data_IF_210192524881
#
_entry.id   IF_210192524881
#
_cell.length_a   1.000
_cell.length_b   1.000
_cell.length_c   1.000
_cell.angle_alpha   90.00
_cell.angle_beta   90.00
_cell.angle_gamma   90.00
#
_symmetry.space_group_name_H-M   'P 1'
#
loop_
_entity.id
_entity.type
_entity.pdbx_description
1 polymer ?
#
# COMPACT_ATOMS: atom_id res chain seq x y z
N UNK A 1 31.89 37.37 7.57
CA UNK A 1 30.33 36.99 7.86
C UNK A 1 30.39 36.63 6.69
N UNK A 2 30.41 34.93 6.22
CA UNK A 2 29.89 33.66 5.38
C UNK A 2 29.24 33.20 5.89
N UNK A 3 27.77 33.42 5.16
CA UNK A 3 27.11 32.31 5.74
C UNK A 3 27.00 30.95 5.22
N UNK A 4 27.12 30.04 5.96
CA UNK A 4 27.27 28.17 5.64
C UNK A 4 25.70 28.24 5.94
N UNK A 5 25.37 28.19 4.29
CA UNK A 5 23.84 27.59 4.33
C UNK A 5 24.50 26.38 3.98
N UNK A 6 24.92 25.15 5.05
CA UNK A 6 24.30 24.06 4.91
C UNK A 6 23.40 23.48 5.30
N UNK A 7 22.23 24.07 4.21
CA UNK A 7 20.80 22.99 4.58
C UNK A 7 20.55 21.84 4.07
N UNK A 8 21.56 20.83 4.58
CA UNK A 8 22.01 19.18 4.18
C UNK A 8 20.54 18.49 4.60
N UNK A 9 19.40 18.67 4.10
CA UNK A 9 18.61 17.86 4.01
C UNK A 9 18.88 16.80 3.35
N UNK A 10 19.19 15.58 4.65
CA UNK A 10 19.59 14.20 4.21
C UNK A 10 18.23 14.11 3.46
N UNK A 11 18.24 13.66 2.39
CA UNK A 11 16.92 12.88 1.69
C UNK A 11 17.04 11.31 2.60
N UNK A 12 15.90 11.13 2.79
CA UNK A 12 15.91 9.52 3.63
C UNK A 12 15.49 8.54 2.57
N UNK A 13 16.96 8.03 2.20
CA UNK A 13 17.17 6.87 1.45
C UNK A 13 15.97 5.91 1.89
N UNK A 14 14.93 5.56 1.21
CA UNK A 14 14.03 5.07 1.18
C UNK A 14 14.65 3.61 1.23
N UNK A 15 14.19 2.90 1.77
CA UNK A 15 14.78 1.53 2.32
C UNK A 15 13.56 0.19 0.98
N UNK A 16 14.22 0.41 0.30
CA UNK A 16 12.92 -0.58 -0.98
C UNK A 16 13.17 -1.75 -0.54
N UNK A 17 13.90 -2.35 -0.15
CA UNK A 17 13.55 -3.60 -0.13
C UNK A 17 12.02 -3.74 1.34
N UNK A 18 12.85 -2.91 2.57
CA UNK A 18 11.69 -2.56 3.64
C UNK A 18 10.12 -2.27 3.22
N UNK A 19 9.97 -1.68 2.22
CA UNK A 19 9.03 -1.42 1.46
C UNK A 19 8.21 -2.73 0.62
N UNK A 20 9.31 -3.49 0.32
CA UNK A 20 8.95 -4.20 -0.39
C UNK A 20 8.14 -5.24 0.44
N UNK A 21 8.85 -5.25 1.71
CA UNK A 21 8.29 -6.30 2.61
C UNK A 21 6.71 -5.84 3.15
N UNK A 22 6.70 -4.39 2.84
CA UNK A 22 5.49 -4.13 3.46
C UNK A 22 4.25 -4.17 2.43
N UNK A 23 4.30 -4.44 1.51
CA UNK A 23 3.48 -4.72 0.42
C UNK A 23 3.49 -5.85 0.79
N UNK A 24 4.03 -6.61 0.95
CA UNK A 24 4.07 -8.27 0.96
C UNK A 24 3.30 -8.62 2.33
N UNK A 25 3.52 -7.72 3.72
CA UNK A 25 2.26 -8.09 4.83
C UNK A 25 0.98 -7.34 4.25
N UNK A 26 1.00 -6.57 3.30
CA UNK A 26 -0.37 -6.26 2.62
C UNK A 26 -1.25 -6.96 1.96
N UNK A 27 -0.24 -7.80 1.29
CA UNK A 27 -0.81 -9.06 0.01
C UNK A 27 -1.14 -10.22 1.26
N UNK A 28 -0.40 -10.38 2.54
CA UNK A 28 -0.56 -11.64 3.20
C UNK A 28 -2.02 -11.44 3.70
N UNK A 29 -2.20 -9.86 4.16
CA UNK A 29 -3.75 -9.77 4.55
C UNK A 29 -4.94 -9.80 3.55
N UNK A 30 -4.55 -9.32 2.54
CA UNK A 30 -5.89 -9.70 1.41
C UNK A 30 -5.37 -11.06 1.32
N UNK A 31 -4.67 -12.11 1.17
CA UNK A 31 -4.76 -13.62 1.06
C UNK A 31 -5.60 -14.00 2.14
N UNK A 32 -5.55 -13.31 3.54
CA UNK A 32 -6.11 -14.14 4.45
C UNK A 32 -7.64 -13.99 4.13
N UNK A 33 -7.85 -12.76 3.97
CA UNK A 33 -9.26 -12.44 3.92
C UNK A 33 -9.98 -13.20 2.43
N UNK A 34 -9.27 -13.15 1.59
CA UNK A 34 -9.83 -14.01 0.32
C UNK A 34 -9.96 -15.90 0.97
N UNK A 35 -8.73 -16.55 1.57
CA UNK A 35 -9.03 -17.86 1.89
C UNK A 35 -10.00 -17.77 3.13
N UNK A 36 -10.11 -16.92 4.22
CA UNK A 36 -11.43 -16.76 5.57
C UNK A 36 -12.93 -16.73 4.66
N UNK A 37 -12.87 -15.81 3.99
CA UNK A 37 -14.18 -15.46 2.82
C UNK A 37 -15.39 -17.07 2.95
N UNK A 38 -14.50 -18.65 2.39
CA UNK A 38 -14.66 -19.54 1.90
C UNK A 38 -15.87 -19.84 3.45
N UNK A 39 -15.25 -19.37 4.97
CA UNK A 39 -15.91 -19.97 6.41
C UNK A 39 -17.20 -18.75 6.36
N UNK A 40 -16.32 -17.62 6.12
CA UNK A 40 -17.24 -16.35 6.49
C UNK A 40 -17.66 -15.00 5.25
N UNK A 41 -18.42 -15.37 4.36
CA UNK A 41 -18.23 -14.57 3.35
C UNK A 41 -18.89 -13.05 3.81
N UNK A 42 -19.09 -12.83 5.21
CA UNK A 42 -20.02 -11.20 5.24
C UNK A 42 -18.59 -10.34 5.15
N UNK A 43 -17.09 -11.23 5.58
CA UNK A 43 -16.23 -9.81 6.25
C UNK A 43 -15.31 -9.42 4.67
N UNK A 44 -15.73 -10.37 4.10
CA UNK A 44 -15.40 -10.33 2.67
C UNK A 44 -16.15 -8.85 1.82
N UNK A 45 -17.66 -9.69 1.80
CA UNK A 45 -18.01 -8.45 1.04
C UNK A 45 -18.62 -7.18 1.64
N UNK A 46 -18.40 -6.87 3.20
CA UNK A 46 -18.23 -6.00 3.84
C UNK A 46 -17.21 -4.80 3.28
N UNK A 47 -16.09 -5.63 3.43
CA UNK A 47 -14.65 -5.09 2.59
C UNK A 47 -15.14 -4.54 1.79
N UNK A 48 -15.10 -5.32 0.32
CA UNK A 48 -15.26 -4.78 -0.85
C UNK A 48 -16.49 -3.96 -0.79
N UNK A 49 -17.40 -4.18 -0.16
CA UNK A 49 -18.10 -3.00 -0.69
C UNK A 49 -17.77 -1.49 -0.29
N UNK A 50 -17.08 -1.45 1.16
CA UNK A 50 -16.67 -0.26 1.46
C UNK A 50 -15.38 -0.12 0.50
N UNK A 51 -14.71 -0.65 -0.26
CA UNK A 51 -13.46 -0.22 -0.61
C UNK A 51 -14.07 -0.02 -2.43
N UNK A 52 -15.19 -0.14 -2.71
CA UNK A 52 -16.05 -0.40 -4.03
C UNK A 52 -15.11 -0.89 -5.15
N UNK A 53 -14.18 -2.12 -4.53
CA UNK A 53 -13.38 -2.87 -5.54
C UNK A 53 -13.48 -4.43 -4.92
N UNK A 54 -13.52 -5.28 -5.17
CA UNK A 54 -13.19 -6.88 -5.17
C UNK A 54 -11.75 -6.89 -5.13
N UNK A 55 -11.44 -7.82 -3.32
CA UNK A 55 -10.28 -7.94 -2.90
C UNK A 55 -9.34 -8.67 -3.62
N UNK A 56 -9.86 -9.62 -5.11
CA UNK A 56 -8.72 -9.68 -5.88
C UNK A 56 -8.09 -8.50 -6.92
N UNK A 57 -9.22 -7.63 -7.20
CA UNK A 57 -8.46 -6.40 -7.52
C UNK A 57 -7.70 -5.86 -6.90
N UNK A 58 -7.86 -5.63 -5.81
CA UNK A 58 -6.43 -4.82 -4.48
C UNK A 58 -5.09 -5.70 -4.53
N UNK A 59 -5.44 -7.48 -4.32
CA UNK A 59 -4.48 -8.22 -4.47
C UNK A 59 -3.15 -7.75 -5.72
N UNK A 60 -4.11 -7.81 -6.73
CA UNK A 60 -3.72 -7.33 -7.75
C UNK A 60 -3.05 -6.11 -8.53
N UNK A 61 -3.51 -4.97 -7.62
CA UNK A 61 -2.64 -3.72 -7.81
C UNK A 61 -1.28 -3.87 -6.94
N UNK A 62 -1.41 -5.11 -5.64
CA UNK A 62 -0.16 -5.01 -4.60
C UNK A 62 0.43 -5.64 -5.27
N UNK A 63 0.67 -6.88 -6.31
CA UNK A 63 1.09 -7.72 -6.67
C UNK A 63 2.29 -6.78 -7.99
N UNK A 64 1.28 -5.71 -8.41
CA UNK A 64 1.80 -4.88 -9.86
C UNK A 64 3.10 -3.89 -8.85
N UNK A 65 2.74 -3.84 -7.29
CA UNK A 65 3.30 -2.67 -6.80
C UNK A 65 4.43 -3.63 -6.14
N UNK A 66 4.69 -4.78 -5.91
CA UNK A 66 6.14 -5.64 -5.90
C UNK A 66 6.69 -5.68 -7.31
N UNK A 67 6.11 -6.38 -7.97
CA UNK A 67 6.89 -5.88 -8.75
C UNK A 67 7.88 -4.47 -9.31
N UNK A 68 7.08 -3.20 -9.26
CA UNK A 68 7.80 -2.20 -9.47
C UNK A 68 8.59 -2.05 -8.21
N UNK A 69 8.79 -2.09 -6.86
CA UNK A 69 9.86 -2.59 -5.84
C UNK A 69 10.57 -3.10 -6.34
N UNK A 70 10.38 -4.36 -7.20
CA UNK A 70 11.91 -5.51 -7.74
C UNK A 70 12.66 -4.60 -8.81
N UNK A 71 11.61 -4.16 -9.61
CA UNK A 71 12.56 -2.98 -11.12
C UNK A 71 13.37 -1.96 -10.54
N UNK A 72 12.94 -1.05 -8.97
CA UNK A 72 13.43 0.00 -8.76
C UNK A 72 14.91 -0.64 -7.98
N UNK A 73 14.37 -1.37 -6.88
CA UNK A 73 15.26 -2.29 -6.40
C UNK A 73 16.80 -2.84 -7.07
N UNK A 74 16.47 -3.45 -8.33
CA UNK A 74 17.73 -4.47 -8.76
C UNK A 74 18.18 -3.15 -9.98
N UNK A 75 17.33 -2.69 -10.90
CA UNK A 75 17.54 -1.40 -11.70
C UNK A 75 18.11 0.35 -11.45
N UNK A 76 17.93 0.51 -10.42
CA UNK A 76 17.11 1.53 -9.75
C UNK A 76 16.34 2.57 -10.08
N UNK A 77 15.99 3.63 -9.55
CA UNK A 77 14.79 4.46 -10.06
C UNK A 77 14.70 5.07 -11.70
N UNK A 78 14.35 4.39 -12.48
CA UNK A 78 14.14 4.87 -13.59
C UNK A 78 12.55 5.08 -13.94
N UNK A 79 11.97 6.42 -13.99
CA UNK A 79 10.84 7.17 -14.70
C UNK A 79 10.41 6.09 -15.38
N UNK A 80 11.06 6.11 -16.77
CA UNK A 80 10.68 5.60 -18.01
C UNK A 80 9.87 4.45 -17.90
N UNK A 81 10.42 3.31 -16.98
CA UNK A 81 9.95 2.12 -16.80
C UNK A 81 9.09 2.13 -15.33
N UNK A 82 8.44 3.05 -15.47
CA UNK A 82 7.11 3.22 -14.50
C UNK A 82 6.03 4.23 -14.94
N UNK A 83 5.35 3.45 -14.89
CA UNK A 83 4.00 3.66 -15.55
C UNK A 83 3.23 4.97 -14.16
N UNK A 84 3.53 5.87 -14.09
CA UNK A 84 2.96 7.25 -13.63
C UNK A 84 1.41 7.00 -13.54
N UNK A 85 1.03 7.08 -14.64
CA UNK A 85 -0.64 6.73 -15.29
C UNK A 85 -1.43 5.66 -14.22
N UNK A 86 -0.81 4.45 -14.08
CA UNK A 86 -0.95 3.13 -13.43
C UNK A 86 -1.04 3.56 -12.15
N UNK A 87 -0.07 4.42 -11.45
CA UNK A 87 0.36 4.63 -10.13
C UNK A 87 -0.69 5.73 -9.61
N UNK A 88 -1.30 6.89 -10.79
CA UNK A 88 -2.41 7.76 -10.32
C UNK A 88 -3.35 6.94 -9.66
N UNK A 89 -3.90 5.89 -11.11
CA UNK A 89 -4.69 5.50 -10.50
C UNK A 89 -5.33 4.37 -9.43
N UNK A 90 -3.89 3.88 -9.12
CA UNK A 90 -4.09 2.75 -7.80
C UNK A 90 -4.22 3.44 -6.67
N UNK A 91 -3.46 4.58 -6.25
CA UNK A 91 -3.58 5.71 -5.15
C UNK A 91 -5.00 5.82 -4.66
N UNK A 92 -6.02 5.91 -5.21
CA UNK A 92 -7.62 6.32 -4.76
C UNK A 92 -7.56 5.36 -4.13
N UNK A 93 -7.39 4.33 -4.85
CA UNK A 93 -7.85 2.74 -4.65
C UNK A 93 -7.73 2.32 -3.13
N UNK A 94 -6.09 3.07 -3.08
CA UNK A 94 -5.11 1.89 -1.90
C UNK A 94 -5.39 2.87 -0.68
N UNK A 95 -6.00 4.06 -1.26
CA UNK A 95 -6.31 5.27 0.40
C UNK A 95 -7.99 4.77 0.86
N UNK A 96 -8.66 4.31 -0.15
CA UNK A 96 -10.19 3.87 0.53
C UNK A 96 -9.88 2.71 1.13
N UNK A 97 -8.53 1.75 0.92
CA UNK A 97 -8.81 0.36 1.63
C UNK A 97 -7.98 0.98 2.90
N UNK A 98 -6.82 1.75 2.80
CA UNK A 98 -6.64 2.09 4.26
C UNK A 98 -7.38 2.51 5.08
N UNK A 99 -8.42 3.43 4.70
CA UNK A 99 -9.81 3.81 5.34
C UNK A 99 -10.48 2.57 6.29
N UNK A 100 -10.50 1.55 5.32
CA UNK A 100 -11.64 0.15 5.14
C UNK A 100 -10.94 -0.43 6.89
N UNK A 101 -9.31 -0.77 6.34
CA UNK A 101 -8.62 -1.02 7.90
C UNK A 101 -8.60 -0.07 8.72
N UNK A 102 -8.82 0.57 8.79
CA UNK A 102 -8.65 1.63 10.00
C UNK A 102 -10.47 1.18 10.74
N UNK A 103 -11.47 0.98 10.07
CA UNK A 103 -12.37 0.91 10.40
C UNK A 103 -12.87 -0.25 10.81
N UNK A 104 -12.62 -1.07 10.29
CA UNK A 104 -12.50 -3.11 10.09
C UNK A 104 -12.54 -3.26 11.42
N UNK A 105 -12.05 -3.26 12.73
CA UNK A 105 -12.08 -3.01 14.00
C UNK A 105 -13.82 -2.93 14.54
N UNK A 106 -13.96 -1.71 14.00
CA UNK A 106 -15.70 -1.87 14.01
C UNK A 106 -16.49 -2.11 13.24
N UNK A 107 -16.56 -2.69 12.08
CA UNK A 107 -17.09 -3.16 11.03
C UNK A 107 -17.00 -4.90 11.36
N UNK A 108 -15.79 -5.68 12.17
CA UNK A 108 -16.66 -6.73 12.45
C UNK A 108 -16.84 -7.56 12.82
N UNK A 109 -17.83 -6.57 13.86
CA UNK A 109 -18.91 -6.81 15.26
C UNK A 109 -19.01 -8.39 15.36
N UNK A 110 -19.73 -9.30 15.45
CA UNK A 110 -19.53 -10.31 16.90
C UNK A 110 -18.94 -11.60 15.43
N UNK A 111 -18.46 -11.44 14.62
CA UNK A 111 -18.03 -12.32 13.40
C UNK A 111 -16.30 -11.87 13.43
N UNK A 112 -15.72 -11.32 14.43
CA UNK A 112 -14.38 -10.63 14.14
C UNK A 112 -13.12 -12.11 14.53
N UNK A 113 -12.73 -12.19 13.31
CA UNK A 113 -11.88 -13.19 13.22
C UNK A 113 -10.75 -12.69 13.79
N UNK A 114 -10.04 -12.98 15.02
CA UNK A 114 -9.26 -12.48 15.86
C UNK A 114 -7.69 -12.35 14.67
N UNK A 115 -7.30 -13.24 13.96
CA UNK A 115 -6.11 -13.32 13.12
C UNK A 115 -6.21 -12.04 11.72
N UNK A 116 -7.43 -12.12 11.36
CA UNK A 116 -8.08 -11.00 10.48
C UNK A 116 -7.34 -9.66 11.10
N UNK A 117 -8.35 -9.38 12.01
CA UNK A 117 -8.12 -8.29 13.13
C UNK A 117 -6.32 -7.86 13.40
N UNK A 118 -5.81 -8.88 14.15
CA UNK A 118 -3.77 -8.65 14.58
C UNK A 118 -3.69 -8.19 12.86
N UNK A 119 -4.01 -8.65 11.63
CA UNK A 119 -3.30 -8.92 10.38
C UNK A 119 -3.69 -7.52 9.69
N UNK A 120 -4.99 -6.63 10.29
CA UNK A 120 -5.66 -5.90 9.47
C UNK A 120 -4.64 -4.19 10.05
N UNK A 121 -4.85 -4.75 11.40
CA UNK A 121 -3.97 -3.66 12.24
C UNK A 121 -2.10 -3.54 11.35
N UNK A 122 -1.24 -4.52 11.06
CA UNK A 122 0.02 -4.04 10.72
C UNK A 122 0.36 -3.56 9.09
N UNK A 123 -1.50 -4.78 8.60
CA UNK A 123 -1.31 -4.33 6.89
C UNK A 123 -2.02 -2.58 6.73
N UNK A 124 -2.57 -2.02 8.02
CA UNK A 124 -2.55 -0.36 7.81
C UNK A 124 -1.59 0.18 7.58
N UNK A 125 -1.18 -0.16 8.98
CA UNK A 125 0.65 0.34 8.99
C UNK A 125 1.74 0.43 7.21
N UNK A 126 1.79 -0.73 7.21
CA UNK A 126 2.67 -1.02 5.75
C UNK A 126 1.84 -0.56 4.68
N UNK A 127 0.47 -0.49 4.57
CA UNK A 127 -0.66 0.11 3.41
C UNK A 127 -0.20 1.64 3.58
N UNK A 128 -0.29 2.47 4.59
CA UNK A 128 0.37 4.22 4.92
C UNK A 128 1.96 3.79 3.98
N UNK A 129 2.93 2.99 4.46
CA UNK A 129 4.24 3.25 3.95
C UNK A 129 4.37 3.32 2.40
N UNK A 130 3.77 2.25 1.96
CA UNK A 130 3.65 1.72 0.52
C UNK A 130 2.88 3.11 -0.11
N UNK A 131 1.93 3.79 0.39
CA UNK A 131 0.98 4.72 -0.42
C UNK A 131 1.79 6.04 -0.08
N UNK A 132 2.45 6.60 1.11
CA UNK A 132 3.60 8.07 1.05
C UNK A 132 4.44 7.72 0.11
N UNK A 133 4.93 6.43 0.12
CA UNK A 133 6.12 6.04 -1.20
C UNK A 133 5.48 6.20 -2.71
N UNK A 134 4.31 5.91 -2.59
CA UNK A 134 3.84 6.24 -4.36
C UNK A 134 3.25 7.90 -4.38
N UNK A 135 3.12 8.02 -3.62
CA UNK A 135 2.93 9.67 -3.91
C UNK A 135 3.68 10.62 -3.40
N UNK A 136 5.20 10.35 -2.88
CA UNK A 136 6.38 10.83 -2.98
C UNK A 136 7.11 10.37 -4.49
N UNK A 137 6.29 9.33 -5.39
CA UNK A 137 7.29 9.15 -6.56
C UNK A 137 6.55 9.83 -7.88
N UNK A 138 5.08 9.88 -7.54
CA UNK A 138 4.30 10.89 -8.35
C UNK A 138 4.84 12.53 -8.01
N UNK A 139 5.27 12.73 -7.07
CA UNK A 139 5.56 14.39 -6.70
C UNK A 139 6.91 14.43 -7.64
N UNK A 140 7.49 13.41 -7.51
CA UNK A 140 9.12 13.74 -8.22
C UNK A 140 8.94 13.67 -9.25
N UNK A 141 7.76 12.63 -10.21
CA UNK A 141 7.67 12.84 -11.87
C UNK A 141 7.58 14.08 -12.05
N UNK A 142 6.72 14.75 -10.95
CA UNK A 142 5.96 16.31 -11.90
C UNK A 142 7.04 17.58 -11.38
N UNK A 143 7.91 17.04 -10.09
CA UNK A 143 8.99 18.15 -10.43
C UNK A 143 10.28 18.24 -11.26
N UNK A 144 10.45 17.44 -12.41
CA UNK A 144 11.51 17.23 -13.52
C UNK A 144 10.92 18.23 -14.96
N UNK A 145 10.16 19.41 -14.53
CA UNK A 145 9.71 19.77 -15.54
C UNK A 145 10.54 21.26 -15.21
#
# INVERSE_FOLDING_TARGET
MTYEGSGNKKEKEVNIESLRGSVREVLSYASLVLSRSALNPFVLTRIESEIGLSMEAIRSILLKIDDLMTIVSKEGFTFEKISMEDISSWLPILKRFQIVLENLPSALGPYGDFEIFNLSLRAKKNLSDVVGFLEDLLKRSKGIH
#
